data_IF_187555193156
#
_entry.id   IF_187555193156
#
_cell.length_a   1.000
_cell.length_b   1.000
_cell.length_c   1.000
_cell.angle_alpha   90.00
_cell.angle_beta   90.00
_cell.angle_gamma   90.00
#
_symmetry.space_group_name_H-M   'P 1'
#
loop_
_entity.id
_entity.type
_entity.pdbx_description
1 polymer ?
#
# COMPACT_ATOMS: atom_id res chain seq x y z
N UNK A 1 18.88 -9.47 14.23
CA UNK A 1 18.19 -8.22 13.87
C UNK A 1 18.62 -7.24 13.00
N UNK A 2 20.28 -6.80 13.65
CA UNK A 2 21.17 -5.97 12.72
C UNK A 2 21.57 -6.16 11.34
N UNK A 3 22.12 -7.76 11.28
CA UNK A 3 22.34 -8.12 9.70
C UNK A 3 20.92 -7.78 8.76
N UNK A 4 19.71 -8.05 9.15
CA UNK A 4 18.34 -7.90 8.47
C UNK A 4 17.97 -6.60 8.02
N UNK A 5 18.46 -5.31 9.02
CA UNK A 5 18.39 -4.24 8.72
C UNK A 5 19.33 -3.92 7.87
N UNK A 6 20.60 -4.29 7.68
CA UNK A 6 21.41 -4.26 7.26
C UNK A 6 20.66 -4.19 5.15
N UNK A 7 20.15 -5.54 5.11
CA UNK A 7 19.66 -6.30 3.92
C UNK A 7 18.71 -5.17 3.34
N UNK A 8 18.07 -4.78 4.77
CA UNK A 8 16.18 -4.05 4.08
C UNK A 8 17.12 -2.67 3.46
N UNK A 9 17.84 -2.21 4.29
CA UNK A 9 18.30 -0.55 3.57
C UNK A 9 18.82 -0.78 2.48
N UNK A 10 20.18 -1.74 1.76
CA UNK A 10 20.44 -2.24 0.61
C UNK A 10 19.60 -1.75 -0.35
N UNK A 11 17.90 -2.79 0.02
CA UNK A 11 17.40 -3.27 -1.24
C UNK A 11 16.25 -2.02 -1.38
N UNK A 12 16.09 -0.74 -0.14
CA UNK A 12 15.38 0.05 -0.56
C UNK A 12 16.42 1.03 -1.29
N UNK A 13 17.94 1.14 -1.00
CA UNK A 13 18.75 2.17 -1.75
C UNK A 13 18.71 1.70 -3.20
N UNK A 14 18.82 0.18 -3.67
CA UNK A 14 18.95 -0.21 -4.84
C UNK A 14 17.84 0.56 -5.20
N UNK A 15 16.36 0.16 -5.02
CA UNK A 15 15.04 0.91 -5.62
C UNK A 15 15.44 2.26 -5.88
N UNK A 16 15.76 3.01 -5.20
CA UNK A 16 15.62 4.47 -4.88
C UNK A 16 16.38 4.76 -6.39
N UNK A 17 17.99 3.99 -6.10
CA UNK A 17 18.85 4.46 -7.69
C UNK A 17 18.37 4.20 -8.56
N UNK A 18 17.20 3.16 -8.97
CA UNK A 18 16.46 2.50 -9.95
C UNK A 18 15.92 3.81 -10.48
N UNK A 19 14.94 4.17 -9.42
CA UNK A 19 14.14 5.32 -9.76
C UNK A 19 14.86 6.76 -10.15
N UNK A 20 15.79 7.18 -9.34
CA UNK A 20 16.96 7.98 -9.79
C UNK A 20 17.18 7.67 -11.15
N UNK A 21 17.81 6.70 -11.95
CA UNK A 21 18.27 6.53 -12.99
C UNK A 21 17.43 6.89 -14.02
N UNK A 22 16.33 6.55 -13.99
CA UNK A 22 15.37 6.21 -15.04
C UNK A 22 14.37 7.85 -14.55
N UNK A 23 14.73 8.91 -13.45
CA UNK A 23 14.42 9.70 -13.77
C UNK A 23 15.50 11.02 -14.33
N UNK A 24 16.76 10.53 -14.19
CA UNK A 24 18.08 11.56 -14.38
C UNK A 24 17.94 11.17 -16.08
N UNK A 25 17.89 10.10 -16.47
CA UNK A 25 18.24 9.55 -18.03
C UNK A 25 17.01 10.25 -19.18
N UNK A 26 16.24 9.91 -18.42
CA UNK A 26 14.64 9.65 -19.20
C UNK A 26 14.43 11.91 -19.50
N UNK A 27 14.92 12.64 -18.39
CA UNK A 27 14.70 13.92 -18.32
C UNK A 27 15.57 14.72 -19.64
N UNK A 28 16.86 13.88 -20.35
CA UNK A 28 17.20 14.10 -21.26
C UNK A 28 16.38 13.87 -22.71
N UNK A 29 15.50 13.30 -22.33
CA UNK A 29 14.68 13.11 -23.36
C UNK A 29 13.11 13.23 -23.49
N UNK A 30 12.96 13.76 -22.73
CA UNK A 30 11.42 14.87 -22.42
C UNK A 30 11.25 15.72 -23.90
N UNK A 31 10.22 15.36 -24.32
CA UNK A 31 9.55 16.13 -25.77
C UNK A 31 8.39 16.84 -25.20
N UNK A 32 8.17 17.97 -24.42
CA UNK A 32 7.14 19.01 -24.17
C UNK A 32 5.47 18.46 -25.24
N UNK A 33 5.86 18.48 -26.31
CA UNK A 33 4.71 18.19 -27.00
C UNK A 33 4.10 16.87 -26.81
N UNK A 34 4.37 15.75 -25.72
CA UNK A 34 3.72 14.54 -24.93
C UNK A 34 3.07 14.85 -23.79
N UNK A 35 3.02 16.18 -23.76
CA UNK A 35 1.90 17.01 -22.72
C UNK A 35 0.69 17.65 -23.14
N UNK A 36 0.43 18.02 -24.74
CA UNK A 36 -0.51 18.33 -25.24
C UNK A 36 -1.15 17.03 -25.81
N UNK A 37 -2.81 17.19 -25.55
CA UNK A 37 -3.22 18.17 -24.16
C UNK A 37 -2.73 17.60 -23.49
N UNK A 38 -2.54 18.61 -21.81
CA UNK A 38 -2.71 17.90 -20.61
C UNK A 38 -3.59 17.36 -20.06
N UNK A 39 -4.45 18.28 -20.19
CA UNK A 39 -5.82 17.67 -19.45
C UNK A 39 -6.97 16.86 -20.97
N UNK A 40 -6.73 15.91 -20.69
CA UNK A 40 -7.15 15.21 -22.19
C UNK A 40 -8.76 14.84 -21.60
N UNK A 41 -8.73 14.01 -20.47
CA UNK A 41 -10.21 13.94 -19.76
C UNK A 41 -10.92 14.78 -18.96
N UNK A 42 -11.90 14.97 -19.01
CA UNK A 42 -12.42 15.77 -18.25
C UNK A 42 -12.51 14.83 -16.78
N UNK A 43 -12.53 15.31 -15.57
CA UNK A 43 -12.79 14.34 -14.49
C UNK A 43 -11.50 13.12 -14.39
N UNK A 44 -10.89 12.76 -15.21
CA UNK A 44 -9.75 11.97 -15.18
C UNK A 44 -8.54 12.10 -13.96
N UNK A 45 -8.42 13.36 -13.59
CA UNK A 45 -6.84 13.68 -12.71
C UNK A 45 -7.90 12.88 -11.20
N UNK A 46 -8.90 12.83 -11.15
CA UNK A 46 -9.67 12.69 -9.72
C UNK A 46 -10.11 11.18 -9.88
N UNK A 47 -9.90 10.56 -11.20
CA UNK A 47 -10.28 9.19 -11.10
C UNK A 47 -8.86 8.62 -11.54
N UNK A 48 -7.87 9.03 -12.11
CA UNK A 48 -6.64 8.35 -11.86
C UNK A 48 -5.92 8.49 -10.12
N UNK A 49 -6.13 10.04 -9.64
CA UNK A 49 -5.72 9.59 -8.18
C UNK A 49 -6.09 8.58 -7.36
N UNK A 50 -7.25 8.38 -7.40
CA UNK A 50 -7.96 7.58 -7.14
C UNK A 50 -7.46 5.75 -7.12
N UNK A 51 -6.61 5.67 -8.56
CA UNK A 51 -6.26 4.37 -9.35
C UNK A 51 -4.85 4.32 -8.40
N UNK A 52 -4.21 5.79 -8.43
CA UNK A 52 -2.67 5.87 -8.18
C UNK A 52 -2.36 6.13 -6.80
N UNK A 53 -3.58 6.06 -5.64
CA UNK A 53 -3.89 6.22 -4.26
C UNK A 53 -2.51 4.80 -3.63
N UNK A 54 -2.85 3.41 -4.72
CA UNK A 54 -2.62 2.27 -4.26
C UNK A 54 -0.97 2.74 -4.18
N UNK A 55 -0.11 3.48 -5.24
CA UNK A 55 1.33 3.64 -5.01
C UNK A 55 2.09 3.98 -3.80
N UNK A 56 0.67 4.80 -3.45
CA UNK A 56 0.35 4.99 -2.02
C UNK A 56 0.86 4.56 -0.25
N UNK A 57 0.50 3.21 -0.72
CA UNK A 57 0.39 2.32 0.38
C UNK A 57 1.40 2.14 0.93
N UNK A 58 1.49 1.65 2.64
CA UNK A 58 2.95 0.89 3.39
C UNK A 58 3.33 1.44 4.03
N UNK A 59 2.76 2.89 4.36
CA UNK A 59 3.75 4.38 5.28
C UNK A 59 3.36 4.00 6.80
N UNK A 60 1.90 2.70 6.47
CA UNK A 60 1.21 2.44 8.03
C UNK A 60 2.31 1.00 8.58
N UNK A 61 2.84 0.65 7.85
CA UNK A 61 3.97 -0.68 8.25
C UNK A 61 4.67 -0.15 8.98
N UNK A 62 5.20 1.06 9.47
CA UNK A 62 6.56 1.79 10.30
C UNK A 62 5.68 1.66 11.29
N UNK A 63 4.13 1.98 11.35
CA UNK A 63 3.58 1.97 12.47
C UNK A 63 3.28 0.89 13.44
N UNK A 64 3.32 -0.16 12.55
CA UNK A 64 3.16 -1.24 13.28
C UNK A 64 4.77 -1.68 13.83
N UNK A 65 5.88 -1.30 13.30
CA UNK A 65 7.14 -1.66 14.07
C UNK A 65 7.24 -0.27 15.25
N UNK A 66 6.40 -0.08 15.99
CA UNK A 66 6.12 1.00 16.76
C UNK A 66 7.03 0.14 18.27
N UNK A 67 7.07 -0.58 18.53
CA UNK A 67 7.26 -1.57 19.86
C UNK A 67 8.94 -1.65 19.33
N UNK A 68 10.03 -1.82 18.32
CA UNK A 68 10.94 -1.54 18.06
C UNK A 68 11.61 -0.29 18.02
N UNK A 69 11.20 0.90 18.05
CA UNK A 69 11.66 1.38 17.60
C UNK A 69 12.13 2.55 18.81
N UNK A 70 13.43 3.28 18.87
CA UNK A 70 14.27 3.91 20.08
C UNK A 70 13.40 5.13 19.88
N UNK A 71 12.42 5.81 21.06
CA UNK A 71 11.95 6.64 20.96
C UNK A 71 10.63 7.12 20.09
N UNK A 72 9.65 6.16 20.27
CA UNK A 72 8.52 6.12 19.00
C UNK A 72 8.19 7.02 19.33
N UNK A 73 7.66 8.12 19.95
CA UNK A 73 6.77 9.23 19.96
C UNK A 73 7.35 10.22 19.41
N UNK A 74 8.82 10.58 18.62
CA UNK A 74 9.07 11.34 18.11
C UNK A 74 9.88 10.91 16.77
N UNK A 75 10.37 9.51 16.36
CA UNK A 75 10.83 9.19 15.14
C UNK A 75 9.94 8.46 14.36
N UNK A 76 8.83 7.71 15.16
CA UNK A 76 7.71 7.43 14.52
C UNK A 76 6.94 8.39 12.96
N UNK A 77 6.36 9.56 13.53
CA UNK A 77 5.88 10.50 13.03
C UNK A 77 7.04 10.90 11.90
N UNK A 78 8.60 11.39 12.39
CA UNK A 78 9.58 10.98 11.04
C UNK A 78 9.51 10.43 10.11
N UNK A 79 9.11 9.13 10.34
CA UNK A 79 9.36 7.66 9.96
C UNK A 79 8.17 7.54 8.59
N UNK A 80 7.33 7.76 9.03
CA UNK A 80 5.87 8.04 8.47
C UNK A 80 6.15 9.61 7.67
N UNK A 81 6.00 10.83 7.87
CA UNK A 81 5.72 11.64 6.84
C UNK A 81 7.07 11.87 5.99
N UNK A 82 8.04 11.21 6.51
CA UNK A 82 9.54 11.54 5.77
C UNK A 82 9.30 10.47 4.36
N UNK A 83 9.02 9.67 4.52
CA UNK A 83 8.54 8.34 4.00
C UNK A 83 7.60 8.81 2.98
N UNK A 84 6.38 9.40 3.19
CA UNK A 84 5.44 9.92 2.26
C UNK A 84 5.75 11.11 1.33
N UNK A 85 6.54 12.08 2.04
CA UNK A 85 7.41 13.28 1.04
C UNK A 85 8.35 12.78 0.21
N UNK A 86 9.48 11.77 0.69
CA UNK A 86 9.96 11.46 -0.52
C UNK A 86 9.43 10.55 -1.13
N UNK A 87 8.72 9.83 -1.21
CA UNK A 87 7.68 9.18 -1.95
C UNK A 87 6.84 9.87 -2.83
N UNK A 88 6.26 11.06 -2.51
CA UNK A 88 5.41 11.79 -3.27
C UNK A 88 6.74 12.70 -4.57
N UNK A 89 7.84 12.63 -4.00
CA UNK A 89 8.60 13.63 -4.96
C UNK A 89 9.20 12.90 -5.75
N UNK A 90 9.68 11.73 -5.53
CA UNK A 90 9.69 10.55 -6.37
C UNK A 90 8.87 10.35 -7.51
N UNK A 91 7.52 10.35 -6.89
CA UNK A 91 6.28 9.31 -7.97
C UNK A 91 6.13 11.04 -8.93
N UNK A 92 5.66 12.33 -8.79
CA UNK A 92 5.69 12.69 -9.56
C UNK A 92 7.22 13.67 -10.19
N UNK A 93 8.28 13.07 -10.18
CA UNK A 93 9.22 12.87 -10.98
C UNK A 93 9.48 11.56 -11.69
N UNK A 94 9.01 11.34 -11.73
CA UNK A 94 8.80 9.81 -12.65
C UNK A 94 7.38 9.54 -13.64
N UNK A 95 6.07 10.56 -12.65
CA UNK A 95 5.04 11.00 -13.82
C UNK A 95 5.25 11.82 -14.57
N UNK A 96 6.01 13.07 -14.69
CA UNK A 96 6.55 13.85 -15.58
C UNK A 96 7.33 13.61 -16.16
N UNK A 97 7.93 12.51 -15.98
CA UNK A 97 9.19 12.02 -17.07
C UNK A 97 8.62 10.68 -18.09
N UNK A 98 7.62 10.16 -17.13
CA UNK A 98 7.32 9.03 -18.09
C UNK A 98 6.45 9.54 -19.30
N UNK A 99 5.75 10.59 -18.53
CA UNK A 99 4.40 11.06 -19.71
C UNK A 99 5.25 12.08 -20.74
N UNK A 100 6.53 12.77 -20.62
CA UNK A 100 7.43 13.32 -21.13
C UNK A 100 7.72 12.51 -22.17
N UNK A 101 8.07 11.42 -21.79
CA UNK A 101 8.94 10.28 -22.81
C UNK A 101 7.75 9.82 -23.87
N UNK A 102 6.75 9.76 -23.41
CA UNK A 102 6.24 8.84 -24.38
C UNK A 102 4.79 9.23 -24.00
N UNK A 103 3.89 9.30 -25.05
CA UNK A 103 2.74 10.29 -25.06
C UNK A 103 2.00 9.48 -24.60
N UNK A 104 0.75 9.76 -23.61
CA UNK A 104 -0.52 9.09 -22.70
C UNK A 104 -1.21 7.74 -22.91
N UNK A 105 -1.42 7.94 -24.58
CA UNK A 105 -2.26 7.12 -25.01
C UNK A 105 -1.05 5.61 -25.57
N UNK A 106 -0.30 5.85 -24.91
CA UNK A 106 0.50 4.15 -25.02
C UNK A 106 1.14 3.88 -23.88
N UNK A 107 0.91 4.32 -22.56
CA UNK A 107 1.28 3.66 -21.46
C UNK A 107 1.05 2.93 -21.05
N UNK A 108 -0.55 2.43 -21.58
CA UNK A 108 -1.27 0.97 -21.23
C UNK A 108 -0.48 -0.21 -21.51
N UNK A 109 0.63 -0.49 -20.74
CA UNK A 109 1.21 -1.55 -21.31
C UNK A 109 1.84 -2.08 -19.41
N UNK A 110 2.25 -3.51 -19.66
CA UNK A 110 2.58 -4.11 -18.11
C UNK A 110 4.00 -3.42 -17.42
N UNK A 111 4.53 -2.62 -18.34
CA UNK A 111 6.20 -2.07 -17.63
C UNK A 111 6.40 -0.61 -18.21
N UNK A 112 5.76 0.58 -18.01
CA UNK A 112 5.42 1.33 -18.04
C UNK A 112 7.45 2.24 -18.62
N UNK A 113 7.76 2.17 -17.09
CA UNK A 113 8.71 2.74 -17.41
C UNK A 113 9.82 2.09 -18.05
N UNK A 114 10.24 1.11 -17.87
CA UNK A 114 11.13 0.34 -19.01
C UNK A 114 11.14 0.78 -20.49
N UNK A 115 9.52 0.23 -20.70
CA UNK A 115 8.65 0.98 -21.98
C UNK A 115 9.32 2.26 -22.74
N UNK A 116 9.23 3.03 -21.76
CA UNK A 116 9.15 4.44 -22.19
C UNK A 116 10.75 4.88 -22.33
N UNK A 117 12.20 4.05 -21.72
CA UNK A 117 13.29 3.73 -22.04
C UNK A 117 13.57 3.34 -23.63
N UNK A 118 12.92 2.08 -23.76
CA UNK A 118 13.06 1.37 -25.04
C UNK A 118 12.61 2.30 -25.94
N UNK A 119 11.56 3.29 -26.23
CA UNK A 119 11.02 3.91 -27.41
C UNK A 119 12.15 5.07 -27.41
N UNK A 120 12.97 5.59 -26.38
CA UNK A 120 14.00 6.41 -26.89
C UNK A 120 14.99 6.39 -27.03
N UNK A 121 15.85 4.91 -27.52
CA UNK A 121 16.76 3.79 -27.73
C UNK A 121 17.62 3.63 -26.62
N UNK A 122 17.00 4.27 -25.33
CA UNK A 122 17.98 3.38 -23.84
C UNK A 122 17.66 1.68 -23.18
N UNK A 123 17.56 0.89 -24.41
CA UNK A 123 17.50 -0.22 -24.20
C UNK A 123 18.37 -0.56 -22.61
N UNK A 124 19.62 -0.22 -22.61
CA UNK A 124 20.46 -0.85 -21.33
C UNK A 124 19.94 -0.21 -20.33
N UNK A 125 19.34 0.90 -20.34
CA UNK A 125 18.60 1.63 -19.21
C UNK A 125 16.91 0.81 -18.55
N UNK A 126 16.65 0.31 -19.96
CA UNK A 126 15.59 -0.17 -19.89
C UNK A 126 15.45 -1.71 -19.35
N UNK A 127 16.41 -2.19 -19.29
CA UNK A 127 17.06 -3.76 -19.00
C UNK A 127 17.51 -3.23 -17.42
N UNK A 128 18.23 -2.20 -16.75
CA UNK A 128 18.72 -1.88 -15.71
C UNK A 128 17.21 -2.08 -14.80
N UNK A 129 16.41 -1.23 -14.72
CA UNK A 129 15.04 -0.54 -14.88
C UNK A 129 14.56 -1.95 -14.38
N UNK A 130 14.40 -3.09 -15.25
CA UNK A 130 13.73 -4.33 -14.97
C UNK A 130 13.72 -4.70 -14.59
N UNK A 131 15.44 -5.37 -14.37
CA UNK A 131 15.94 -6.17 -13.25
C UNK A 131 15.65 -5.49 -11.88
N UNK A 132 15.74 -4.19 -11.51
CA UNK A 132 15.46 -3.84 -10.24
C UNK A 132 14.48 -3.77 -9.96
N UNK A 133 13.12 -3.56 -10.66
CA UNK A 133 12.05 -3.85 -10.49
C UNK A 133 11.52 -5.14 -10.47
N UNK A 134 11.72 -6.03 -10.83
CA UNK A 134 11.55 -7.43 -10.77
C UNK A 134 12.19 -8.40 -9.42
N UNK A 135 13.47 -7.87 -8.83
CA UNK A 135 13.83 -7.89 -7.61
C UNK A 135 13.43 -7.49 -6.39
N UNK A 136 12.69 -6.02 -7.10
CA UNK A 136 12.14 -5.39 -6.09
C UNK A 136 10.86 -5.70 -5.28
N UNK A 137 9.80 -6.60 -6.78
CA UNK A 137 8.72 -7.14 -6.58
C UNK A 137 8.70 -8.12 -5.94
N UNK A 138 9.54 -9.30 -6.56
CA UNK A 138 9.87 -10.32 -5.57
C UNK A 138 9.86 -10.46 -4.26
N UNK A 139 11.11 -9.73 -3.96
CA UNK A 139 10.97 -9.24 -2.33
C UNK A 139 10.09 -8.92 -1.81
N UNK A 140 8.85 -8.14 -2.16
CA UNK A 140 8.09 -7.13 -1.72
C UNK A 140 6.48 -8.69 -1.55
N UNK A 141 6.80 -9.35 -2.47
CA UNK A 141 5.70 -10.51 -2.85
C UNK A 141 5.78 -11.57 -1.85
N UNK A 142 7.43 -11.82 -1.10
CA UNK A 142 7.73 -12.76 -0.23
C UNK A 142 7.31 -12.45 1.06
N UNK A 143 7.50 -10.95 1.13
CA UNK A 143 7.50 -10.07 2.47
C UNK A 143 5.90 -10.08 2.72
N UNK A 144 4.85 -9.72 1.74
CA UNK A 144 3.69 -9.76 2.04
C UNK A 144 3.21 -11.16 2.38
N UNK A 145 2.86 -12.34 1.61
CA UNK A 145 3.31 -13.66 1.84
C UNK A 145 2.85 -13.85 3.39
N UNK A 146 3.97 -13.78 4.08
CA UNK A 146 4.88 -14.33 5.45
C UNK A 146 4.11 -13.03 6.12
N UNK A 147 4.26 -11.34 6.39
CA UNK A 147 2.73 -10.83 6.95
C UNK A 147 1.38 -11.18 6.65
N UNK A 148 0.73 -11.49 5.96
CA UNK A 148 -0.47 -11.94 5.73
C UNK A 148 -0.88 -13.17 6.37
N UNK A 149 0.39 -14.32 6.50
CA UNK A 149 0.00 -15.27 6.31
C UNK A 149 0.16 -15.65 8.25
N UNK A 150 1.20 -14.28 8.85
CA UNK A 150 1.00 -14.09 10.49
C UNK A 150 -0.49 -13.49 11.01
N UNK A 151 -0.77 -12.54 9.86
CA UNK A 151 -2.80 -11.85 10.14
C UNK A 151 -3.30 -13.09 10.56
N UNK A 152 -3.80 -13.89 8.96
CA UNK A 152 -4.37 -15.14 9.30
C UNK A 152 -4.14 -16.05 10.31
N UNK A 153 -3.00 -16.46 10.97
CA UNK A 153 -2.72 -17.17 12.05
C UNK A 153 -2.91 -16.82 12.99
N UNK A 154 -2.91 -15.31 13.37
CA UNK A 154 -3.34 -14.49 14.60
C UNK A 154 -4.85 -14.91 15.12
N UNK A 155 -5.70 -14.23 13.49
CA UNK A 155 -6.80 -14.47 13.59
C UNK A 155 -7.80 -15.98 14.23
N UNK A 156 -7.00 -17.22 13.22
CA UNK A 156 -7.16 -18.31 13.74
C UNK A 156 -6.93 -18.44 15.20
N UNK A 157 -5.88 -17.78 15.88
CA UNK A 157 -5.48 -18.36 17.34
C UNK A 157 -6.21 -17.63 18.17
N UNK A 158 -6.77 -16.65 17.48
CA UNK A 158 -8.26 -15.75 18.38
C UNK A 158 -9.38 -16.15 18.49
N UNK A 159 -9.53 -17.46 17.85
CA UNK A 159 -10.62 -17.94 17.78
C UNK A 159 -11.69 -17.44 16.65
N UNK A 160 -11.14 -16.59 15.56
CA UNK A 160 -12.02 -15.92 14.63
C UNK A 160 -12.62 -16.72 13.26
N UNK A 161 -11.48 -17.27 13.29
CA UNK A 161 -11.44 -18.33 12.25
C UNK A 161 -11.04 -19.92 12.64
N UNK A 162 -11.51 -20.79 11.82
CA UNK A 162 -11.28 -22.51 12.10
C UNK A 162 -9.62 -22.33 12.44
N UNK A 163 -10.01 -23.32 13.65
CA UNK A 163 -8.85 -23.21 14.42
C UNK A 163 -7.52 -24.23 13.91
N UNK A 164 -7.61 -24.48 12.56
CA UNK A 164 -6.78 -25.04 11.66
C UNK A 164 -5.98 -24.47 11.22
N UNK A 165 -6.08 -22.69 11.12
CA UNK A 165 -5.42 -21.99 10.71
C UNK A 165 -4.50 -21.23 11.63
N UNK A 166 -4.85 -21.01 13.03
CA UNK A 166 -4.41 -20.62 14.10
C UNK A 166 -3.15 -21.49 15.03
N UNK A 167 -2.95 -22.77 13.82
CA UNK A 167 -1.76 -23.75 14.92
C UNK A 167 -0.13 -23.38 13.96
N UNK A 168 0.56 -23.65 14.66
CA UNK A 168 2.20 -23.24 14.45
C UNK A 168 2.75 -25.00 14.43
N UNK A 169 3.28 -25.27 13.87
CA UNK A 169 4.69 -26.30 13.07
C UNK A 169 5.15 -26.13 14.90
N UNK A 170 5.01 -27.38 15.13
CA UNK A 170 6.05 -27.57 16.78
C UNK A 170 7.35 -27.99 16.33
N UNK A 171 7.86 -28.05 14.99
CA UNK A 171 9.26 -28.29 14.80
C UNK A 171 10.02 -26.88 14.30
N UNK A 172 8.84 -26.17 13.17
CA UNK A 172 9.67 -24.96 12.86
C UNK A 172 8.77 -23.76 13.05
N UNK A 173 8.41 -23.85 13.98
CA UNK A 173 7.59 -22.23 14.54
C UNK A 173 6.85 -22.05 13.87
N UNK A 174 6.71 -22.23 12.19
CA UNK A 174 6.05 -21.45 11.39
C UNK A 174 4.08 -21.95 11.10
N UNK A 175 3.88 -20.71 11.11
CA UNK A 175 2.31 -21.62 10.43
C UNK A 175 1.95 -22.07 9.40
N UNK A 176 2.00 -23.02 9.08
CA UNK A 176 2.64 -23.92 8.14
C UNK A 176 1.07 -23.71 6.66
N UNK A 177 -0.36 -24.05 7.76
CA UNK A 177 -1.34 -24.11 7.41
C UNK A 177 -1.96 -22.91 7.10
N UNK A 178 -1.75 -21.59 7.73
CA UNK A 178 -2.34 -20.54 7.18
C UNK A 178 -0.82 -19.96 5.82
N UNK A 179 -0.01 -19.96 5.64
CA UNK A 179 0.78 -19.77 5.34
C UNK A 179 0.39 -20.25 3.68
N UNK A 180 -0.10 -21.69 3.60
CA UNK A 180 -0.38 -22.60 2.33
C UNK A 180 -1.80 -21.87 1.81
N UNK A 181 -2.60 -21.68 2.94
CA UNK A 181 -4.15 -21.00 2.19
C UNK A 181 -3.50 -19.46 1.88
N UNK A 182 -3.26 -18.85 2.67
CA UNK A 182 -2.89 -17.59 2.16
C UNK A 182 -2.36 -17.60 0.35
N UNK A 183 -1.25 -18.36 0.55
CA UNK A 183 -0.20 -18.79 -0.53
C UNK A 183 -1.38 -19.05 -2.02
N UNK A 184 -2.30 -19.90 -1.46
CA UNK A 184 -2.89 -20.82 -2.64
C UNK A 184 -4.02 -19.62 -3.20
N UNK A 185 -4.72 -18.76 -2.14
CA UNK A 185 -5.61 -17.67 -2.11
C UNK A 185 -4.75 -16.56 -3.00
N UNK A 186 -3.51 -16.39 -2.94
CA UNK A 186 -2.76 -14.55 -3.93
C UNK A 186 -2.41 -15.85 -5.09
N UNK A 187 -2.36 -16.60 -5.13
CA UNK A 187 -1.88 -17.51 -6.51
C UNK A 187 -2.99 -17.64 -7.70
N UNK A 188 -4.18 -18.08 -6.75
CA UNK A 188 -5.90 -17.69 -7.55
C UNK A 188 -6.16 -16.36 -7.84
N UNK A 189 -6.04 -15.89 -6.97
CA UNK A 189 -6.49 -14.27 -7.07
C UNK A 189 -5.45 -13.07 -8.01
N UNK A 190 -4.07 -13.37 -7.77
CA UNK A 190 -3.42 -13.19 -8.71
C UNK A 190 -2.83 -13.66 -10.36
N UNK A 191 -3.59 -14.62 -10.63
CA UNK A 191 -3.74 -15.43 -11.92
C UNK A 191 -5.20 -15.19 -12.68
N UNK A 192 -6.55 -15.16 -11.69
CA UNK A 192 -7.62 -15.16 -12.69
C UNK A 192 -7.95 -13.70 -12.34
N UNK A 193 -7.55 -12.55 -11.32
CA UNK A 193 -8.27 -11.35 -11.38
C UNK A 193 -7.56 -10.34 -11.89
N UNK A 194 -8.14 -9.66 -12.76
CA UNK A 194 -7.05 -8.13 -13.32
C UNK A 194 -6.60 -7.29 -12.26
N UNK A 195 -5.17 -6.87 -12.46
CA UNK A 195 -4.65 -5.85 -11.44
C UNK A 195 -5.39 -4.91 -11.07
N UNK A 196 -6.11 -3.90 -11.83
CA UNK A 196 -6.88 -3.10 -11.94
C UNK A 196 -7.88 -3.24 -10.76
N UNK A 197 -8.74 -4.44 -11.07
CA UNK A 197 -9.82 -4.65 -10.04
C UNK A 197 -9.13 -4.93 -8.82
N UNK A 198 -7.76 -5.50 -8.47
CA UNK A 198 -7.21 -5.93 -7.53
C UNK A 198 -7.21 -4.39 -6.71
N UNK A 199 -6.34 -3.51 -7.13
CA UNK A 199 -6.17 -2.42 -7.00
C UNK A 199 -7.06 -1.42 -6.54
N UNK A 200 -8.05 -1.49 -7.15
CA UNK A 200 -9.37 -0.64 -6.72
C UNK A 200 -10.17 -1.64 -5.38
N UNK A 201 -9.69 -2.60 -5.34
CA UNK A 201 -10.12 -3.60 -4.08
C UNK A 201 -9.51 -3.01 -3.00
N UNK A 202 -8.39 -2.91 -3.00
CA UNK A 202 -7.47 -2.49 -1.49
C UNK A 202 -7.65 -0.95 -1.39
N UNK A 203 -7.73 0.20 -2.52
CA UNK A 203 -7.83 1.22 -2.45
C UNK A 203 -9.41 1.92 -1.86
N UNK A 204 -10.59 0.87 -2.35
CA UNK A 204 -11.54 0.99 -1.45
C UNK A 204 -11.58 0.77 0.16
N UNK A 205 -10.70 -0.37 0.65
CA UNK A 205 -10.61 -1.02 1.62
C UNK A 205 -9.73 0.23 2.83
N UNK A 206 -8.53 0.61 2.21
CA UNK A 206 -7.46 1.33 2.61
C UNK A 206 -8.33 3.09 2.90
N UNK A 207 -8.99 3.28 1.79
CA UNK A 207 -9.79 5.01 2.28
C UNK A 207 -10.55 4.39 3.35
N UNK A 208 -11.70 3.22 3.30
CA UNK A 208 -12.30 3.35 4.33
C UNK A 208 -11.59 3.49 5.36
N UNK A 209 -10.62 2.84 5.64
CA UNK A 209 -9.46 2.37 7.06
C UNK A 209 -9.24 4.07 7.21
N UNK A 210 -8.92 4.61 6.14
CA UNK A 210 -8.07 6.17 6.28
C UNK A 210 -9.38 6.99 6.89
N UNK A 211 -10.62 7.01 6.31
CA UNK A 211 -11.30 8.17 6.76
C UNK A 211 -11.76 7.69 8.56
N UNK A 212 -11.77 6.73 8.68
CA UNK A 212 -12.01 6.37 10.22
C UNK A 212 -10.95 7.16 11.10
N UNK A 213 -9.30 6.66 10.65
CA UNK A 213 -8.41 6.61 11.42
C UNK A 213 -8.54 8.96 11.68
N UNK A 214 -8.62 9.37 10.30
CA UNK A 214 -8.88 10.71 9.93
C UNK A 214 -10.04 11.59 10.75
N UNK A 215 -11.56 10.97 10.92
CA UNK A 215 -12.17 11.35 12.05
C UNK A 215 -12.15 10.64 13.10
N UNK A 216 -11.71 9.55 13.39
CA UNK A 216 -11.52 8.78 14.74
C UNK A 216 -10.17 9.72 15.90
N UNK A 217 -9.30 10.45 15.20
CA UNK A 217 -8.28 11.65 15.78
C UNK A 217 -9.27 12.37 16.62
N UNK A 218 -10.31 13.00 16.25
CA UNK A 218 -11.35 13.92 16.69
C UNK A 218 -11.85 13.63 17.89
N UNK A 219 -12.61 12.38 18.65
CA UNK A 219 -12.83 12.14 19.84
C UNK A 219 -11.88 11.53 20.42
N UNK A 220 -10.70 11.30 19.70
CA UNK A 220 -9.49 10.47 20.70
C UNK A 220 -8.89 12.14 21.51
N UNK A 221 -8.99 13.04 20.68
CA UNK A 221 -8.47 14.39 21.38
C UNK A 221 -9.08 15.03 22.44
N UNK A 222 -10.19 14.93 22.63
CA UNK A 222 -11.17 14.31 23.98
C UNK A 222 -11.26 13.57 25.26
N UNK A 223 -10.90 12.61 24.61
CA UNK A 223 -10.35 11.65 26.02
C UNK A 223 -9.42 11.91 27.13
N UNK A 224 -9.73 12.58 28.20
CA UNK A 224 -8.75 12.71 29.37
C UNK A 224 -8.25 11.63 29.99
N UNK A 225 -8.39 10.31 29.21
CA UNK A 225 -7.68 8.83 29.73
C UNK A 225 -6.32 9.07 29.17
N UNK A 226 -6.12 9.62 27.57
CA UNK A 226 -5.02 9.20 27.45
C UNK A 226 -4.28 10.48 27.37
N UNK A 227 -2.69 10.31 28.00
CA UNK A 227 -1.82 11.08 28.41
C UNK A 227 -1.18 11.72 26.98
N UNK A 228 -2.12 13.32 26.60
CA UNK A 228 -1.65 13.88 25.18
C UNK A 228 -0.17 14.62 25.26
N UNK A 229 0.49 14.20 26.49
CA UNK A 229 1.29 15.69 26.60
C UNK A 229 2.41 15.26 26.10
N UNK A 230 2.85 14.23 25.22
CA UNK A 230 4.23 13.59 24.91
C UNK A 230 4.48 13.20 23.70
N UNK A 231 3.71 13.37 22.62
CA UNK A 231 3.45 13.27 21.53
C UNK A 231 3.61 13.60 20.26
N UNK A 232 3.71 13.29 19.21
CA UNK A 232 3.37 14.13 18.14
C UNK A 232 1.54 14.71 17.94
N UNK A 233 1.01 16.04 17.71
CA UNK A 233 0.11 16.54 17.39
C UNK A 233 -0.08 17.10 16.27
N UNK A 234 -1.71 16.57 15.47
CA UNK A 234 -1.43 17.22 14.01
C UNK A 234 -1.81 18.42 14.46
N UNK A 235 -1.23 18.85 12.84
CA UNK A 235 -1.20 20.62 13.34
C UNK A 235 -2.48 21.39 12.61
N UNK A 236 -2.98 22.20 12.97
CA UNK A 236 -4.33 22.86 12.23
C UNK A 236 -5.80 21.91 12.81
N UNK A 237 -5.81 21.12 13.76
CA UNK A 237 -6.61 20.06 14.58
C UNK A 237 -7.53 21.60 15.15
N UNK A 238 -9.10 20.84 14.39
CA UNK A 238 -9.20 19.76 13.65
C UNK A 238 -9.87 20.11 12.78
N UNK A 239 -9.40 21.06 11.44
CA UNK A 239 -9.40 20.74 10.17
C UNK A 239 -8.77 19.92 9.43
N UNK A 240 -7.25 19.98 9.60
CA UNK A 240 -6.79 19.17 9.31
C UNK A 240 -7.42 17.61 8.97
N UNK A 241 -7.53 16.58 9.98
CA UNK A 241 -8.60 15.66 10.42
C UNK A 241 -9.32 15.57 8.94
N UNK A 242 -10.38 16.92 9.27
CA UNK A 242 -11.85 16.87 8.34
C UNK A 242 -11.33 16.92 7.10
N UNK A 243 -10.40 17.45 6.70
CA UNK A 243 -9.95 17.92 5.03
C UNK A 243 -9.39 16.25 4.74
N UNK A 244 -8.79 15.59 5.44
CA UNK A 244 -7.97 14.42 5.20
C UNK A 244 -9.07 13.07 4.95
N UNK A 245 -10.37 13.35 6.07
CA UNK A 245 -11.32 11.99 5.94
C UNK A 245 -11.91 12.81 4.83
N UNK A 246 -12.28 13.77 4.43
CA UNK A 246 -13.34 14.00 3.03
C UNK A 246 -12.35 14.23 1.97
N UNK A 247 -10.89 14.34 1.67
CA UNK A 247 -10.77 14.05 0.66
C UNK A 247 -10.34 12.23 0.57
N UNK A 248 -10.37 11.40 1.86
CA UNK A 248 -10.26 10.31 1.09
C UNK A 248 -12.23 9.62 0.62
N UNK A 249 -13.14 10.74 1.23
CA UNK A 249 -14.44 9.93 0.91
C UNK A 249 -14.38 10.52 -0.50
N UNK A 250 -13.98 11.72 -1.05
CA UNK A 250 -13.60 12.04 -2.64
C UNK A 250 -13.07 10.94 -3.49
N UNK A 251 -12.11 10.04 -3.33
CA UNK A 251 -11.70 9.50 -3.50
C UNK A 251 -12.26 8.27 -3.64
N UNK A 252 -13.21 7.68 -2.66
CA UNK A 252 -13.67 6.43 -2.52
C UNK A 252 -14.60 6.62 -3.40
N UNK A 253 -15.47 7.71 -3.53
CA UNK A 253 -16.80 8.50 -4.56
C UNK A 253 -16.60 7.80 -6.01
N UNK A 254 -15.04 8.10 -6.20
CA UNK A 254 -14.38 8.18 -7.78
C UNK A 254 -14.44 6.89 -8.08
N UNK A 255 -14.07 5.64 -6.96
CA UNK A 255 -13.73 4.30 -7.49
C UNK A 255 -14.99 3.55 -8.59
N UNK A 256 -15.09 2.99 -9.34
CA UNK A 256 -15.66 2.37 -10.20
C UNK A 256 -16.93 1.34 -9.17
N UNK A 257 -18.34 1.48 -10.11
CA UNK A 257 -19.48 0.71 -9.55
C UNK A 257 -19.01 -0.61 -9.07
N UNK A 258 -18.23 -1.46 -9.70
CA UNK A 258 -17.41 -2.69 -9.68
C UNK A 258 -16.80 -3.17 -8.63
N UNK A 259 -16.24 -1.84 -8.02
CA UNK A 259 -15.48 -2.20 -6.41
C UNK A 259 -16.57 -2.56 -5.61
N UNK A 260 -17.14 -0.98 -5.31
CA UNK A 260 -18.41 -1.03 -4.61
C UNK A 260 -19.22 -2.52 -4.31
N UNK A 261 -19.59 -2.96 -5.41
CA UNK A 261 -20.30 -4.20 -5.35
C UNK A 261 -19.36 -5.10 -4.37
N UNK A 262 -18.14 -5.42 -5.01
CA UNK A 262 -17.09 -6.31 -4.83
C UNK A 262 -16.56 -6.12 -3.04
N UNK A 263 -16.63 -5.11 -2.76
CA UNK A 263 -16.68 -4.63 -1.43
C UNK A 263 -17.36 -4.83 -0.81
N UNK A 264 -19.07 -4.88 -1.10
CA UNK A 264 -19.88 -4.97 -0.50
C UNK A 264 -20.55 -6.69 -0.35
N UNK A 265 -19.78 -7.14 -1.15
CA UNK A 265 -19.81 -8.95 -0.88
C UNK A 265 -18.59 -9.58 -0.11
N UNK A 266 -17.65 -8.92 -0.65
CA UNK A 266 -16.61 -9.02 0.70
C UNK A 266 -16.89 -8.77 2.13
N UNK A 267 -17.11 -7.50 2.30
CA UNK A 267 -17.58 -7.32 3.90
C UNK A 267 -18.42 -8.23 4.32
N UNK A 268 -19.90 -8.57 3.71
CA UNK A 268 -20.90 -9.30 3.65
C UNK A 268 -20.44 -11.20 3.84
N UNK A 269 -19.26 -11.39 3.41
CA UNK A 269 -18.99 -12.36 3.45
C UNK A 269 -18.01 -12.14 4.91
N UNK A 270 -17.49 -11.57 5.23
CA UNK A 270 -16.60 -11.31 7.21
C UNK A 270 -17.96 -11.51 7.61
N UNK A 271 -18.75 -10.16 7.67
CA UNK A 271 -19.92 -10.78 8.71
C UNK A 271 -20.31 -11.89 8.66
N UNK A 272 -20.68 -12.38 7.80
CA UNK A 272 -21.18 -14.03 7.94
C UNK A 272 -20.24 -14.70 9.01
N UNK A 273 -19.20 -15.09 8.38
CA UNK A 273 -18.01 -15.78 9.07
C UNK A 273 -18.20 -15.20 10.61
N UNK A 274 -17.92 -13.80 10.45
CA UNK A 274 -18.14 -13.39 12.18
C UNK A 274 -19.49 -13.51 12.63
N UNK A 275 -20.61 -13.48 12.32
CA UNK A 275 -21.87 -13.70 13.05
C UNK A 275 -22.04 -15.32 12.87
N UNK A 276 -20.93 -16.14 12.23
CA UNK A 276 -21.67 -18.02 12.38
C UNK A 276 -20.78 -18.62 12.92
N UNK A 277 -19.65 -17.91 13.06
CA UNK A 277 -18.23 -18.83 13.89
C UNK A 277 -17.54 -17.64 14.75
N UNK A 278 -17.09 -16.68 14.27
CA UNK A 278 -16.46 -16.17 15.01
C UNK A 278 -17.14 -15.69 16.66
N UNK A 279 -18.43 -15.23 16.46
CA UNK A 279 -19.01 -14.43 17.71
C UNK A 279 -19.00 -16.28 18.81
N UNK A 280 -18.81 -16.81 18.56
CA UNK A 280 -19.62 -18.38 19.04
C UNK A 280 -17.93 -18.91 19.74
N UNK A 281 -16.87 -18.81 18.49
CA UNK A 281 -15.85 -19.15 19.10
C UNK A 281 -14.38 -18.41 19.71
N UNK A 282 -14.65 -16.74 19.40
CA UNK A 282 -13.82 -15.96 20.01
C UNK A 282 -13.20 -16.09 21.31
N UNK A 283 -12.22 -15.86 21.70
CA UNK A 283 -11.22 -16.12 22.88
C UNK A 283 -11.23 -14.67 23.62
N UNK A 284 -11.59 -13.75 22.46
CA UNK A 284 -11.17 -12.44 22.96
C UNK A 284 -11.97 -11.77 24.65
N UNK A 285 -12.79 -12.31 24.87
CA UNK A 285 -13.72 -12.15 26.67
C UNK A 285 -12.31 -12.84 27.68
N UNK A 286 -12.04 -13.98 27.43
CA UNK A 286 -11.31 -15.28 28.71
C UNK A 286 -9.84 -15.04 28.63
N UNK A 287 -9.10 -13.42 27.92
CA UNK A 287 -8.23 -12.93 28.29
C UNK A 287 -8.12 -12.05 29.58
#
# INVERSE_FOLDING_TARGET
MKTSTGVQNIMVAVKIVIILIFVLVGLFYVKPANWHPFFPYKGGVLAGASAVFFAFLGFDVVAASAAEVKNPKKNMPIGIIGTLIVASILYIAVSIVLTGLVSYKRLNVADPVAFALQQVGQNWGAALVSLGALAGMFTMMLAMIYSSSRLVYSIGRDGLLPKWLGNVNKTTGNPKASLTTVTVLIAIMGGLVPLEQLTNLVNIGTLIAFTFVSFGVIPLRRRKDINHIDGFRVPWYPVLPIISGLACMVLLFRLPMETWIASLIWFSFGLIIYFTYGIHHSKLLNQ
#
